data_IF_907059544034
#
_entry.id   IF_907059544034
#
_cell.length_a   1.000
_cell.length_b   1.000
_cell.length_c   1.000
_cell.angle_alpha   90.00
_cell.angle_beta   90.00
_cell.angle_gamma   90.00
#
_symmetry.space_group_name_H-M   'P 1'
#
loop_
_entity.id
_entity.type
_entity.pdbx_description
1 polymer ?
#
# COMPACT_ATOMS: atom_id res chain seq x y z
N UNK A 1 -3.09 16.77 -2.63
CA UNK A 1 -2.33 15.58 -2.49
C UNK A 1 -1.15 16.68 -3.59
N UNK A 2 -0.30 16.56 -3.08
CA UNK A 2 1.66 17.01 -3.67
C UNK A 2 2.48 16.15 -3.83
N UNK A 3 3.53 16.64 -5.02
CA UNK A 3 4.52 16.24 -5.53
C UNK A 3 5.76 14.94 -3.87
N UNK A 4 5.27 14.22 -4.23
CA UNK A 4 6.39 13.06 -2.95
C UNK A 4 5.39 13.35 -1.55
N UNK A 5 4.67 13.29 -1.62
CA UNK A 5 3.61 13.14 -0.27
C UNK A 5 3.65 11.24 -0.59
N UNK A 6 3.74 10.71 0.72
CA UNK A 6 3.20 9.08 1.22
C UNK A 6 2.23 9.09 1.20
N UNK A 7 1.50 8.29 0.48
CA UNK A 7 -0.18 8.04 0.26
C UNK A 7 -0.35 6.65 1.42
N UNK A 8 -0.90 6.50 2.05
CA UNK A 8 -1.39 5.32 3.21
C UNK A 8 -2.67 4.67 2.69
N UNK A 9 -2.82 3.52 2.52
CA UNK A 9 -4.39 3.32 2.17
C UNK A 9 -5.27 2.27 3.38
N UNK A 10 -6.22 2.90 4.11
CA UNK A 10 -6.58 2.13 4.95
C UNK A 10 -7.98 1.53 4.37
N UNK A 11 -7.19 -0.19 4.55
CA UNK A 11 -8.54 -0.31 4.04
C UNK A 11 -9.18 -1.59 5.09
N UNK A 12 -8.66 -1.38 6.33
CA UNK A 12 -9.46 -2.05 7.86
C UNK A 12 -8.48 -3.78 7.56
N UNK A 13 -8.10 -3.95 6.46
CA UNK A 13 -7.50 -5.87 6.97
C UNK A 13 -6.30 -5.51 7.91
N UNK A 14 -5.88 -4.93 8.24
CA UNK A 14 -5.02 -4.73 9.08
C UNK A 14 -5.20 -4.94 10.75
N UNK A 15 -6.50 -4.96 10.91
CA UNK A 15 -7.47 -5.14 11.54
C UNK A 15 -7.64 -6.42 11.54
N UNK A 16 -7.46 -7.51 10.73
CA UNK A 16 -7.19 -8.87 10.76
C UNK A 16 -6.19 -9.43 10.31
N UNK A 17 -5.05 -9.02 11.18
CA UNK A 17 -3.55 -9.49 11.30
C UNK A 17 -3.48 -10.09 12.27
N UNK A 18 -3.25 -11.50 12.02
CA UNK A 18 -3.29 -12.74 12.85
C UNK A 18 -4.64 -13.81 12.78
N UNK A 19 -5.36 -13.42 11.68
CA UNK A 19 -6.38 -14.28 11.27
C UNK A 19 -6.29 -15.26 10.48
N UNK A 20 -6.94 -16.10 9.66
CA UNK A 20 -6.64 -17.05 8.73
C UNK A 20 -7.21 -16.12 7.58
N UNK A 21 -7.83 -15.21 7.82
CA UNK A 21 -8.95 -14.85 6.55
C UNK A 21 -8.13 -13.42 6.22
N UNK A 22 -7.02 -12.63 7.23
CA UNK A 22 -6.31 -11.92 6.70
C UNK A 22 -5.72 -11.58 4.78
N UNK A 23 -5.34 -12.28 4.50
CA UNK A 23 -4.45 -12.54 3.27
C UNK A 23 -5.62 -12.07 2.35
N UNK A 24 -6.90 -12.55 2.96
CA UNK A 24 -8.50 -12.35 1.74
C UNK A 24 -8.70 -11.20 2.26
N UNK A 25 -8.62 -10.31 3.46
CA UNK A 25 -9.14 -8.71 3.62
C UNK A 25 -8.55 -8.15 3.05
N UNK A 26 -9.64 -6.81 2.95
CA UNK A 26 -9.32 -5.79 2.44
C UNK A 26 -9.38 -5.20 1.40
N UNK A 27 -8.96 -4.49 0.32
CA UNK A 27 -9.14 -4.11 -0.99
C UNK A 27 -7.78 -4.41 -2.07
N UNK A 28 -7.29 -3.72 -2.88
CA UNK A 28 -6.26 -3.53 -3.76
C UNK A 28 -6.58 -2.78 -4.69
N UNK A 29 -5.17 -1.96 -4.93
CA UNK A 29 -4.92 -0.87 -5.72
C UNK A 29 -4.83 -1.45 -7.08
N UNK A 30 -5.39 -1.72 -8.26
CA UNK A 30 -5.32 -1.88 -9.45
C UNK A 30 -4.35 -0.96 -10.09
N UNK A 31 -4.45 -1.01 -11.34
CA UNK A 31 -3.40 -0.57 -12.59
C UNK A 31 -4.01 1.32 -12.63
N UNK A 32 -5.23 1.44 -12.66
CA UNK A 32 -5.65 2.75 -12.68
C UNK A 32 -5.12 3.93 -11.24
N UNK A 33 -6.20 2.78 -10.64
CA UNK A 33 -5.97 3.68 -9.00
C UNK A 33 -4.36 4.07 -8.94
N UNK A 34 -3.77 3.21 -9.01
CA UNK A 34 -1.88 3.08 -8.94
C UNK A 34 -1.11 4.66 -9.89
N UNK A 35 -1.64 4.59 -10.78
CA UNK A 35 -1.06 5.60 -11.87
C UNK A 35 -1.83 7.11 -11.72
N UNK A 36 -2.87 7.29 -11.40
CA UNK A 36 -3.72 7.91 -10.39
C UNK A 36 -2.50 8.96 -9.52
N UNK A 37 -2.40 8.18 -8.84
CA UNK A 37 -1.53 8.59 -7.53
C UNK A 37 -0.06 9.24 -8.12
N UNK A 38 0.73 7.83 -8.97
CA UNK A 38 1.72 8.01 -9.82
C UNK A 38 1.49 9.46 -10.52
N UNK A 39 1.20 9.71 -10.98
CA UNK A 39 0.72 10.76 -12.46
C UNK A 39 0.80 11.81 -11.41
N UNK A 40 0.16 12.09 -10.04
CA UNK A 40 0.44 13.76 -8.94
C UNK A 40 1.56 13.52 -7.99
N UNK A 41 2.80 12.89 -9.03
CA UNK A 41 3.92 12.30 -8.16
C UNK A 41 4.39 12.04 -6.62
N UNK A 42 3.46 10.70 -6.60
CA UNK A 42 3.24 10.01 -5.49
C UNK A 42 4.85 8.79 -5.82
N UNK A 43 5.72 8.37 -4.58
CA UNK A 43 6.25 7.45 -5.39
C UNK A 43 6.55 6.79 -3.99
N UNK A 44 6.22 6.94 -3.67
CA UNK A 44 5.92 6.06 -1.85
C UNK A 44 4.38 5.82 -1.42
N UNK A 45 4.22 4.30 -1.58
CA UNK A 45 2.68 4.28 -1.22
C UNK A 45 2.69 3.22 0.19
N UNK A 46 1.33 2.73 0.50
CA UNK A 46 1.50 2.07 1.86
C UNK A 46 -0.27 1.38 1.73
N UNK A 47 -0.26 0.22 2.52
CA UNK A 47 -1.63 -0.50 2.40
C UNK A 47 -1.25 -1.30 4.37
N UNK A 48 -2.49 -1.52 4.25
CA UNK A 48 -2.95 -2.41 5.45
C UNK A 48 -3.16 -3.70 5.60
N UNK A 49 -3.54 -3.86 3.64
CA UNK A 49 -3.90 -4.97 3.31
C UNK A 49 -2.58 -6.26 3.23
N UNK A 50 -2.68 -7.40 2.69
CA UNK A 50 -1.48 -8.09 2.71
C UNK A 50 -0.58 -8.15 1.42
N UNK A 51 -1.45 -7.22 0.20
CA UNK A 51 -0.73 -6.53 -0.90
C UNK A 51 -1.23 -5.65 -1.48
N UNK A 52 -0.63 -4.96 -2.37
CA UNK A 52 -0.81 -3.58 -2.86
C UNK A 52 -1.57 -4.05 -3.93
N UNK A 53 -1.63 -5.19 -4.63
CA UNK A 53 -3.02 -5.39 -5.25
C UNK A 53 -4.13 -5.94 -4.82
N UNK A 54 -5.08 -6.07 -5.27
CA UNK A 54 -6.20 -6.98 -5.10
C UNK A 54 -5.82 -8.55 -4.21
N UNK A 55 -7.03 -8.80 -3.26
CA UNK A 55 -6.31 -10.20 -2.58
C UNK A 55 -6.49 -11.42 -3.78
N UNK A 56 -5.64 -12.30 -3.94
CA UNK A 56 -5.28 -13.14 -4.93
C UNK A 56 -6.98 -14.07 -5.40
N UNK A 57 -7.05 -14.08 -4.43
CA UNK A 57 -8.87 -15.23 -4.58
C UNK A 57 -9.68 -14.33 -5.84
N UNK A 58 -9.51 -13.06 -5.58
CA UNK A 58 -10.53 -12.67 -6.65
C UNK A 58 -9.45 -12.18 -7.77
N UNK A 59 -8.56 -12.82 -8.03
CA UNK A 59 -7.62 -12.22 -9.09
C UNK A 59 -7.71 -13.37 -10.11
N UNK A 60 -7.02 -14.77 -8.88
CA UNK A 60 -7.12 -16.18 -9.54
C UNK A 60 -8.55 -16.66 -10.30
N UNK A 61 -9.57 -16.08 -9.34
CA UNK A 61 -11.42 -16.40 -10.49
C UNK A 61 -11.46 -15.52 -11.53
N UNK A 62 -11.10 -14.21 -11.64
CA UNK A 62 -11.04 -13.98 -13.16
C UNK A 62 -10.26 -14.10 -13.91
N UNK A 63 -9.31 -14.45 -13.25
CA UNK A 63 -8.75 -14.88 -14.58
C UNK A 63 -8.72 -16.63 -14.75
N UNK A 64 -9.16 -17.58 -14.24
CA UNK A 64 -10.06 -18.57 -14.49
C UNK A 64 -10.92 -18.24 -15.41
N UNK A 65 -12.17 -17.15 -15.34
CA UNK A 65 -13.14 -16.66 -16.30
C UNK A 65 -12.35 -16.46 -17.48
N UNK A 66 -11.36 -15.55 -17.66
CA UNK A 66 -10.69 -14.92 -18.84
C UNK A 66 -9.87 -15.22 -19.51
N UNK A 67 -8.73 -15.86 -18.61
CA UNK A 67 -7.49 -16.20 -19.56
C UNK A 67 -6.38 -15.01 -19.39
N UNK A 68 -7.05 -14.08 -18.90
CA UNK A 68 -6.54 -12.65 -18.98
C UNK A 68 -5.09 -12.20 -17.56
N UNK A 69 -3.82 -12.33 -18.27
CA UNK A 69 -2.73 -12.02 -17.39
C UNK A 69 -2.32 -10.89 -17.58
N UNK A 70 -3.28 -10.07 -17.47
CA UNK A 70 -3.24 -8.83 -17.28
C UNK A 70 -3.68 -8.13 -16.21
N UNK A 71 -4.56 -9.16 -15.66
CA UNK A 71 -5.18 -8.69 -14.36
C UNK A 71 -4.47 -9.14 -12.72
N UNK A 72 -3.09 -9.99 -13.28
CA UNK A 72 -2.24 -10.56 -12.18
C UNK A 72 -1.38 -9.38 -12.27
N UNK A 73 -1.27 -8.51 -10.56
CA UNK A 73 -0.41 -7.44 -10.14
C UNK A 73 -0.40 -6.30 -10.73
N UNK A 74 -2.00 -6.01 -11.15
CA UNK A 74 -1.80 -4.93 -12.20
C UNK A 74 -1.50 -3.87 -11.28
N UNK A 75 -1.31 -3.51 -9.79
CA UNK A 75 -0.78 -2.21 -8.82
C UNK A 75 0.91 -2.31 -8.98
N UNK A 76 1.23 -3.89 -8.99
CA UNK A 76 2.46 -3.96 -9.00
C UNK A 76 3.21 -3.11 -10.78
N UNK A 77 2.34 -3.76 -11.96
CA UNK A 77 3.13 -3.52 -12.74
C UNK A 77 2.81 -1.88 -13.46
N UNK A 78 1.99 -0.86 -12.89
CA UNK A 78 2.19 0.13 -12.83
C UNK A 78 3.70 0.78 -12.92
N UNK A 79 4.05 0.08 -11.58
CA UNK A 79 5.60 0.54 -11.55
C UNK A 79 6.45 0.52 -12.35
N UNK A 80 6.09 -0.11 -14.12
CA UNK A 80 7.14 -0.34 -15.11
C UNK A 80 7.03 1.23 -15.58
N UNK A 81 5.31 1.97 -15.71
CA UNK A 81 5.53 3.15 -16.39
C UNK A 81 5.69 3.99 -15.30
N UNK A 82 5.50 4.21 -14.24
CA UNK A 82 6.20 5.14 -13.18
C UNK A 82 7.14 4.53 -12.12
N UNK A 83 8.04 4.82 -12.11
CA UNK A 83 8.60 3.90 -10.86
C UNK A 83 8.31 4.50 -9.56
N UNK A 84 7.68 3.39 -8.58
CA UNK A 84 7.56 3.48 -7.42
C UNK A 84 7.72 2.57 -6.60
N UNK A 85 7.79 2.76 -4.96
CA UNK A 85 7.94 1.57 -3.96
C UNK A 85 6.19 1.75 -2.94
N UNK A 86 6.09 0.47 -2.55
CA UNK A 86 5.00 0.34 -2.12
C UNK A 86 5.45 -0.20 -0.77
N UNK A 87 4.93 -0.43 0.47
CA UNK A 87 4.67 -1.04 1.40
C UNK A 87 3.46 -1.95 2.14
N UNK A 88 3.65 -2.91 2.16
CA UNK A 88 2.57 -3.66 2.65
C UNK A 88 2.28 -3.96 4.03
N UNK A 89 1.02 -4.56 4.58
CA UNK A 89 0.98 -5.21 5.72
C UNK A 89 1.31 -4.02 6.74
N UNK A 90 1.08 -2.53 6.74
CA UNK A 90 0.79 -1.65 7.60
C UNK A 90 -0.17 -2.27 9.00
N UNK A 91 0.39 -1.32 9.96
CA UNK A 91 -0.33 -1.95 10.95
C UNK A 91 -1.31 -0.59 11.52
N UNK A 92 -1.86 -0.30 12.58
CA UNK A 92 -2.62 0.69 13.16
C UNK A 92 -3.31 1.59 12.24
N UNK A 93 -2.95 1.74 11.02
CA UNK A 93 -3.19 2.98 9.50
C UNK A 93 -5.12 3.34 10.58
N UNK A 94 -5.90 2.96 11.48
CA UNK A 94 -7.21 3.16 11.30
C UNK A 94 -6.56 4.39 13.11
N UNK A 95 -5.61 4.47 13.90
CA UNK A 95 -5.50 5.62 14.78
C UNK A 95 -4.93 7.05 14.28
N UNK A 96 -4.40 6.49 12.92
CA UNK A 96 -4.12 8.29 11.86
C UNK A 96 -5.11 9.29 11.97
N UNK A 97 -4.53 10.14 11.97
CA UNK A 97 -5.52 11.32 11.10
C UNK A 97 -5.45 11.52 9.35
N UNK A 98 -6.26 11.55 8.31
CA UNK A 98 -6.08 11.29 7.18
C UNK A 98 -4.85 12.23 6.95
N UNK A 99 -4.33 13.29 7.12
CA UNK A 99 -2.93 14.04 7.16
C UNK A 99 -2.58 14.57 8.33
N UNK A 100 -1.29 15.17 8.19
CA UNK A 100 -1.01 15.90 9.20
C UNK A 100 0.58 15.21 9.74
N UNK A 101 0.88 14.18 9.43
CA UNK A 101 1.86 13.89 10.20
C UNK A 101 3.36 12.98 8.88
N UNK A 102 4.40 12.63 9.00
CA UNK A 102 5.60 12.14 8.86
C UNK A 102 5.64 10.95 8.66
N UNK A 103 5.70 10.25 7.70
CA UNK A 103 5.75 8.12 7.66
C UNK A 103 7.72 8.45 7.84
N UNK A 104 8.29 7.81 8.73
CA UNK A 104 9.40 7.22 8.59
C UNK A 104 9.47 5.61 8.12
N UNK A 105 9.82 5.02 7.09
CA UNK A 105 9.89 3.49 6.62
C UNK A 105 11.46 3.25 6.12
N UNK A 106 12.56 3.59 6.36
CA UNK A 106 13.67 3.11 5.73
C UNK A 106 13.78 1.61 5.87
N UNK A 107 13.72 0.64 4.83
CA UNK A 107 13.44 -0.37 4.50
C UNK A 107 15.22 -0.86 4.71
N UNK A 108 15.59 -2.10 5.15
CA UNK A 108 16.40 -3.17 5.41
C UNK A 108 16.93 -3.40 4.01
N UNK A 109 18.31 -3.08 3.91
CA UNK A 109 18.77 -3.44 2.55
C UNK A 109 19.64 -5.11 2.45
N UNK A 110 18.80 -5.89 1.34
CA UNK A 110 18.98 -7.21 1.09
C UNK A 110 19.82 -7.34 -0.36
N UNK A 111 20.75 -7.96 -0.58
CA UNK A 111 21.59 -7.97 -1.55
C UNK A 111 20.73 -8.90 -2.55
N UNK A 112 20.08 -8.54 -3.73
CA UNK A 112 19.22 -9.28 -5.23
C UNK A 112 17.90 -9.54 -4.65
N UNK A 113 17.33 -8.89 -3.19
CA UNK A 113 16.02 -8.62 -3.04
C UNK A 113 15.58 -7.66 -3.70
N UNK A 114 14.19 -7.69 -4.48
CA UNK A 114 13.64 -6.66 -4.54
C UNK A 114 12.91 -5.95 -3.59
N UNK A 115 12.97 -6.51 -2.51
CA UNK A 115 12.31 -5.33 -1.39
C UNK A 115 13.01 -6.06 0.10
N UNK A 116 12.84 -5.16 1.30
CA UNK A 116 13.43 -5.94 2.04
C UNK A 116 12.58 -5.09 3.61
N UNK A 117 11.98 -5.69 4.67
CA UNK A 117 11.38 -4.98 5.72
C UNK A 117 11.35 -3.99 6.39
N UNK A 118 10.85 -3.41 6.79
CA UNK A 118 10.68 -2.05 7.00
C UNK A 118 10.05 -1.58 8.37
N UNK A 119 10.51 -1.23 9.46
CA UNK A 119 9.38 -0.36 10.46
C UNK A 119 8.77 0.82 10.29
N UNK A 120 8.05 0.75 9.80
CA UNK A 120 7.24 2.33 9.31
C UNK A 120 6.60 2.82 10.73
N UNK A 121 7.01 4.19 10.72
CA UNK A 121 6.34 4.66 12.11
C UNK A 121 5.71 6.32 11.38
N UNK A 122 4.86 6.14 12.32
CA UNK A 122 4.39 7.39 11.76
C UNK A 122 4.81 8.63 13.14
N UNK A 123 5.29 10.04 12.92
CA UNK A 123 5.78 10.61 13.60
C UNK A 123 4.86 12.18 13.87
N UNK A 124 4.38 12.49 14.45
CA UNK A 124 3.51 13.62 15.06
C UNK A 124 4.42 14.97 15.52
N UNK A 125 3.81 16.37 15.28
CA UNK A 125 4.19 16.95 16.10
C UNK A 125 3.49 17.47 17.05
N UNK A 126 3.47 17.49 18.30
CA UNK A 126 2.88 18.13 19.06
C UNK A 126 1.63 19.12 19.15
N UNK A 127 1.93 19.89 18.28
CA UNK A 127 1.63 21.15 18.13
C UNK A 127 -0.08 20.95 17.65
N UNK A 128 0.56 19.45 16.38
CA UNK A 128 -0.69 19.06 15.46
C UNK A 128 -1.93 18.72 15.82
N UNK A 129 -1.39 17.87 17.43
CA UNK A 129 -1.97 17.10 18.14
C UNK A 129 -2.97 17.83 18.72
N UNK A 130 -2.96 19.14 19.28
CA UNK A 130 -3.33 19.65 20.73
C UNK A 130 -4.69 20.39 19.51
N UNK A 131 -4.42 20.65 18.02
CA UNK A 131 -5.48 21.17 17.47
C UNK A 131 -6.70 20.47 17.29
N UNK A 132 -7.17 18.98 17.40
CA UNK A 132 -7.92 18.65 17.44
C UNK A 132 -8.59 18.22 18.17
#
# INVERSE_FOLDING_TARGET
MKPLEIVAVNTRAGMRYGNADYVSAGCGMGYEATMYLLERGVRLTGTDAWSWDAPFVHTAKKYAESGDASLIWEGHKAGRDIGYCHIEKLHNLEVLPPTGFFISCFPHKIRGASAGWTRAVAIFDDALMAAG
#
